data_IF_873004548312
#
_entry.id   IF_873004548312
#
_cell.length_a   1.000
_cell.length_b   1.000
_cell.length_c   1.000
_cell.angle_alpha   90.00
_cell.angle_beta   90.00
_cell.angle_gamma   90.00
#
_symmetry.space_group_name_H-M   'P 1'
#
loop_
_entity.id
_entity.type
_entity.pdbx_description
1 polymer ?
#
# COMPACT_ATOMS: atom_id res chain seq x y z
N UNK A 1 -8.31 -5.18 -4.34
CA UNK A 1 -8.95 -6.52 -3.21
C UNK A 1 -8.81 -5.47 -2.24
N UNK A 2 -9.99 -5.89 -1.23
CA UNK A 2 -10.40 -5.57 -0.19
C UNK A 2 -11.09 -6.31 0.67
N UNK A 3 -10.98 -6.45 1.95
CA UNK A 3 -11.62 -7.57 3.11
C UNK A 3 -12.90 -6.91 3.60
N UNK A 4 -12.45 -5.46 3.75
CA UNK A 4 -13.37 -4.28 4.20
C UNK A 4 -14.61 -4.01 3.29
N UNK A 5 -15.51 -3.96 4.18
CA UNK A 5 -17.10 -3.26 4.04
C UNK A 5 -17.92 -2.47 3.58
N UNK A 6 -17.24 -1.12 3.52
CA UNK A 6 -17.21 0.21 3.82
C UNK A 6 -17.67 0.48 2.95
N UNK A 7 -19.57 1.39 3.62
CA UNK A 7 -20.41 1.59 2.98
C UNK A 7 -20.74 2.17 1.80
N UNK A 8 -19.35 3.29 2.16
CA UNK A 8 -19.21 4.45 0.77
C UNK A 8 -18.15 4.38 -0.06
N UNK A 9 -17.74 2.94 0.03
CA UNK A 9 -16.02 2.05 -0.69
C UNK A 9 -16.79 1.27 -1.91
N UNK A 10 -16.15 1.76 -2.99
CA UNK A 10 -16.68 1.54 -4.48
C UNK A 10 -15.64 0.06 -4.37
N UNK A 11 -14.88 -0.40 -3.89
CA UNK A 11 -14.21 -1.54 -4.02
C UNK A 11 -14.49 -2.52 -2.57
N UNK A 12 -15.31 -2.12 -2.02
CA UNK A 12 -15.38 -3.30 -0.32
C UNK A 12 -16.39 -4.33 -1.02
N UNK A 13 -15.99 -5.53 -0.18
CA UNK A 13 -15.73 -6.86 -0.57
C UNK A 13 -17.20 -7.22 -1.11
N UNK A 14 -17.82 -6.93 -0.81
CA UNK A 14 -19.64 -7.01 -1.22
C UNK A 14 -19.89 -6.80 -2.70
N UNK A 15 -19.13 -5.74 -3.57
CA UNK A 15 -19.17 -5.28 -4.58
C UNK A 15 -19.04 -6.06 -5.55
N UNK A 16 -19.79 -6.79 -6.05
CA UNK A 16 -19.88 -7.72 -7.26
C UNK A 16 -19.70 -7.10 -8.72
N UNK A 17 -19.87 -5.97 -8.59
CA UNK A 17 -19.92 -5.12 -10.34
C UNK A 17 -18.66 -4.59 -10.32
N UNK A 18 -17.61 -4.90 -9.52
CA UNK A 18 -16.03 -4.72 -10.23
C UNK A 18 -15.13 -5.44 -9.89
N UNK A 19 -14.58 -5.28 -11.24
CA UNK A 19 -13.36 -6.38 -11.72
C UNK A 19 -12.43 -6.15 -10.44
N UNK A 20 -11.89 -7.33 -10.18
CA UNK A 20 -10.87 -6.87 -8.67
C UNK A 20 -9.43 -7.16 -9.90
N UNK A 21 -8.42 -6.77 -9.95
CA UNK A 21 -7.01 -7.14 -9.86
C UNK A 21 -5.64 -6.83 -8.82
N UNK A 22 -4.88 -7.36 -9.24
CA UNK A 22 -3.72 -7.45 -8.81
C UNK A 22 -3.00 -7.03 -9.64
N UNK A 23 -1.46 -6.00 -8.82
CA UNK A 23 -0.42 -6.12 -10.11
C UNK A 23 0.76 -6.75 -9.62
N UNK A 24 1.27 -7.75 -10.85
CA UNK A 24 2.73 -8.36 -10.09
C UNK A 24 3.70 -7.12 -9.28
N UNK A 25 4.28 -8.33 -9.07
CA UNK A 25 5.66 -7.27 -8.66
C UNK A 25 6.57 -6.71 -9.48
N UNK A 26 6.55 -7.47 -10.62
CA UNK A 26 7.31 -6.55 -11.89
C UNK A 26 6.57 -5.56 -12.22
N UNK A 27 4.98 -5.47 -12.25
CA UNK A 27 5.03 -3.95 -12.68
C UNK A 27 4.64 -2.78 -11.56
N UNK A 28 4.49 -3.30 -10.65
CA UNK A 28 4.52 -2.69 -9.19
C UNK A 28 6.36 -2.07 -9.18
N UNK A 29 7.36 -2.44 -9.35
CA UNK A 29 8.67 -2.29 -9.77
C UNK A 29 8.93 -1.74 -10.52
N UNK A 30 8.24 -2.19 -11.83
CA UNK A 30 8.34 -0.93 -13.05
C UNK A 30 8.02 0.14 -12.30
N UNK A 31 6.87 0.34 -12.48
CA UNK A 31 5.99 1.80 -12.24
C UNK A 31 7.09 2.54 -11.38
N UNK A 32 7.64 1.59 -10.17
CA UNK A 32 8.63 2.64 -9.22
C UNK A 32 10.04 2.89 -9.82
N UNK A 33 10.74 2.46 -10.58
CA UNK A 33 11.06 2.62 -11.96
C UNK A 33 11.36 3.43 -12.82
N UNK A 34 10.34 3.25 -13.46
CA UNK A 34 9.95 4.31 -13.99
C UNK A 34 9.73 6.27 -13.24
N UNK A 35 8.98 6.20 -12.30
CA UNK A 35 9.22 7.23 -11.27
C UNK A 35 10.45 7.76 -10.45
N UNK A 36 11.31 6.98 -10.72
CA UNK A 36 12.47 7.29 -10.34
C UNK A 36 13.88 7.83 -11.22
N UNK A 37 13.39 7.28 -12.28
CA UNK A 37 14.20 7.38 -13.74
C UNK A 37 13.30 9.28 -13.99
N UNK A 38 12.13 9.58 -13.90
CA UNK A 38 11.34 10.68 -14.19
C UNK A 38 11.53 11.82 -12.78
N UNK A 39 12.49 11.41 -12.29
CA UNK A 39 12.80 12.00 -10.96
C UNK A 39 11.98 13.17 -10.29
N UNK A 40 10.86 11.66 -9.97
CA UNK A 40 9.84 11.82 -8.65
C UNK A 40 10.61 11.68 -7.96
N UNK A 41 10.03 12.27 -6.57
CA UNK A 41 10.67 12.59 -5.63
C UNK A 41 10.26 11.43 -4.36
N UNK A 42 8.62 10.87 -4.67
CA UNK A 42 8.28 9.91 -3.73
C UNK A 42 7.39 9.18 -4.31
N UNK A 43 6.54 7.93 -4.30
CA UNK A 43 5.18 7.09 -5.04
C UNK A 43 4.54 7.04 -3.30
N UNK A 44 3.41 7.32 -3.61
CA UNK A 44 2.54 5.59 -2.73
C UNK A 44 1.94 4.52 -3.58
N UNK A 45 2.20 3.86 -2.36
CA UNK A 45 1.65 2.22 -2.59
C UNK A 45 0.22 2.22 -1.94
N UNK A 46 -0.87 1.67 -2.82
CA UNK A 46 -2.07 2.24 -2.24
C UNK A 46 -2.97 0.93 -2.57
N UNK A 47 -3.63 0.38 -1.79
CA UNK A 47 -4.66 -0.85 -2.40
C UNK A 47 -5.64 -0.72 -1.37
N UNK A 48 -6.48 -1.86 -1.08
CA UNK A 48 -7.77 -2.16 -0.26
C UNK A 48 -6.99 -2.77 0.50
N UNK A 49 -7.79 -2.98 1.89
CA UNK A 49 -7.16 -3.52 2.91
C UNK A 49 -7.35 -4.56 3.33
N UNK A 50 -5.83 -5.53 2.97
CA UNK A 50 -5.77 -6.78 3.19
C UNK A 50 -4.68 -7.32 3.88
N UNK A 51 -4.80 -7.88 5.60
CA UNK A 51 -3.87 -8.07 6.59
C UNK A 51 -3.28 -9.64 6.43
N UNK A 52 -3.42 -10.31 5.53
CA UNK A 52 -2.65 -11.84 5.63
C UNK A 52 -1.32 -11.87 5.80
N UNK A 53 -0.57 -12.82 6.85
CA UNK A 53 1.11 -12.42 6.69
C UNK A 53 1.54 -12.54 5.37
N UNK A 54 0.85 -13.63 4.20
CA UNK A 54 1.52 -13.18 2.57
C UNK A 54 2.17 -11.87 2.13
N UNK A 55 0.20 -11.30 2.82
CA UNK A 55 0.44 -9.88 1.75
C UNK A 55 1.27 -8.53 2.41
N UNK A 56 1.36 -8.75 3.88
CA UNK A 56 2.81 -7.98 5.01
C UNK A 56 4.32 -8.62 4.22
N UNK A 57 4.15 -9.42 3.89
CA UNK A 57 6.08 -10.25 3.28
C UNK A 57 5.96 -9.29 2.23
N UNK A 58 5.01 -9.74 1.04
CA UNK A 58 4.82 -9.28 -0.24
C UNK A 58 5.18 -7.61 -0.13
N UNK A 59 4.47 -7.04 0.66
CA UNK A 59 4.74 -5.69 1.08
C UNK A 59 6.01 -4.67 1.65
N UNK A 60 6.80 -5.76 2.81
CA UNK A 60 7.92 -5.73 2.85
C UNK A 60 9.22 -5.86 1.97
N UNK A 61 8.60 -7.12 1.28
CA UNK A 61 9.76 -7.15 0.59
C UNK A 61 9.81 -6.21 -1.09
N UNK A 62 8.56 -5.40 -1.54
CA UNK A 62 8.74 -4.72 -2.30
C UNK A 62 9.08 -3.34 -1.95
N UNK A 63 9.06 -2.77 -0.58
CA UNK A 63 9.70 -1.79 0.31
C UNK A 63 11.37 -1.78 -0.22
N UNK A 64 11.81 -3.07 0.73
CA UNK A 64 13.06 -3.90 0.06
C UNK A 64 13.63 -3.39 -1.54
N UNK A 65 13.13 -3.91 -2.27
CA UNK A 65 13.38 -3.82 -3.55
C UNK A 65 13.36 -2.45 -3.97
N UNK A 66 12.23 -1.89 -3.71
CA UNK A 66 12.38 -0.19 -4.29
C UNK A 66 13.50 0.58 -3.49
N UNK A 67 13.55 0.49 -2.33
CA UNK A 67 14.85 1.58 -1.94
C UNK A 67 16.00 0.66 -2.36
N UNK A 68 16.56 -0.50 -3.02
CA UNK A 68 17.64 -1.24 -3.72
C UNK A 68 17.77 -0.24 -5.13
N UNK A 69 16.49 -0.58 -5.36
CA UNK A 69 16.46 0.47 -7.37
C UNK A 69 16.28 1.73 -7.25
N UNK A 70 16.12 2.28 -5.97
CA UNK A 70 16.55 4.08 -6.27
C UNK A 70 18.16 4.48 -5.53
N UNK A 71 18.62 3.36 -4.85
CA UNK A 71 19.74 3.60 -3.78
C UNK A 71 18.98 4.53 -2.25
N UNK A 72 17.57 3.99 -1.91
CA UNK A 72 17.17 4.77 -1.22
C UNK A 72 16.79 6.23 -1.29
N UNK A 73 16.57 6.86 -2.93
CA UNK A 73 16.76 7.96 -3.15
C UNK A 73 15.01 8.33 -3.17
N UNK A 74 13.99 7.05 -3.57
CA UNK A 74 12.73 7.40 -4.18
C UNK A 74 11.88 7.29 -2.28
N UNK A 75 10.90 7.99 -1.79
CA UNK A 75 10.17 8.15 -1.20
C UNK A 75 9.26 7.33 -1.40
N UNK A 76 9.07 6.35 -0.26
CA UNK A 76 7.53 5.30 -0.45
C UNK A 76 6.54 5.72 0.87
N UNK A 77 5.72 5.88 0.14
CA UNK A 77 4.15 6.20 1.32
C UNK A 77 3.29 5.07 0.95
N UNK A 78 2.34 4.38 2.37
CA UNK A 78 1.54 3.43 2.53
C UNK A 78 0.45 4.22 2.36
N UNK A 79 -0.22 3.41 1.91
CA UNK A 79 -1.87 3.75 2.20
C UNK A 79 -2.70 2.06 1.73
N UNK A 80 -2.81 1.44 2.80
CA UNK A 80 -3.14 -0.48 2.92
C UNK A 80 -3.86 -0.87 4.09
N UNK A 81 -4.65 0.38 4.78
CA UNK A 81 -6.19 0.43 5.51
C UNK A 81 -5.16 -0.02 6.95
N UNK A 82 -6.34 -0.60 7.59
CA UNK A 82 -5.87 -1.23 9.18
C UNK A 82 -4.85 -2.18 9.17
N UNK A 83 -3.66 -2.38 9.99
CA UNK A 83 -3.27 -3.06 10.16
C UNK A 83 -2.43 -3.25 11.86
N UNK A 84 -2.11 -4.38 12.25
CA UNK A 84 -1.17 -4.40 13.12
C UNK A 84 0.12 -3.88 13.65
N UNK A 85 0.56 -3.33 14.85
CA UNK A 85 1.56 -2.36 14.97
C UNK A 85 2.77 -3.38 14.80
N UNK A 86 2.78 -4.35 14.67
CA UNK A 86 3.96 -5.05 14.46
C UNK A 86 4.17 -4.73 12.72
N UNK A 87 3.18 -5.12 11.97
CA UNK A 87 3.22 -4.61 10.33
C UNK A 87 3.78 -3.61 10.33
N UNK A 88 3.22 -2.38 10.68
CA UNK A 88 3.57 -0.77 11.11
C UNK A 88 4.78 -1.13 10.69
N UNK A 89 5.47 -1.65 11.73
CA UNK A 89 7.21 -1.41 12.76
C UNK A 89 7.41 -1.82 11.77
N UNK A 90 7.21 -3.75 10.90
CA UNK A 90 8.03 -3.87 10.00
C UNK A 90 8.37 -2.97 8.62
N UNK A 91 6.98 -2.55 7.76
CA UNK A 91 7.28 -1.94 7.14
C UNK A 91 8.13 -0.77 6.97
N UNK A 92 7.98 0.42 8.04
CA UNK A 92 8.76 1.46 8.49
C UNK A 92 10.37 0.85 8.54
N UNK A 93 10.63 -0.31 8.96
CA UNK A 93 12.35 -0.61 9.18
C UNK A 93 12.72 -0.81 7.43
N UNK A 94 11.13 -1.87 6.75
CA UNK A 94 11.77 -1.94 5.20
C UNK A 94 11.90 -1.09 4.36
N UNK A 95 11.96 0.35 4.77
CA UNK A 95 11.88 1.71 3.92
C UNK A 95 10.52 2.58 3.69
N UNK A 96 9.67 1.89 4.49
CA UNK A 96 8.41 2.99 3.84
C UNK A 96 8.78 4.20 5.09
N UNK A 97 8.51 5.61 4.55
CA UNK A 97 8.63 6.79 4.85
C UNK A 97 7.32 7.53 5.71
N UNK A 98 6.08 7.37 5.08
CA UNK A 98 4.63 7.73 5.61
C UNK A 98 3.39 6.71 5.38
N UNK A 99 2.64 6.84 6.26
CA UNK A 99 1.51 6.12 6.21
C UNK A 99 0.39 6.92 6.23
N UNK A 100 -0.61 7.24 4.83
CA UNK A 100 -1.69 7.08 5.03
C UNK A 100 -3.04 6.43 5.48
N UNK A 101 -3.64 7.04 6.58
CA UNK A 101 -4.76 6.25 7.06
C UNK A 101 -5.63 7.48 7.79
N UNK A 102 -6.78 7.50 6.47
CA UNK A 102 -7.86 8.44 6.87
C UNK A 102 -8.78 7.51 8.50
N UNK A 103 -9.01 8.82 9.02
CA UNK A 103 -10.18 9.09 10.02
C UNK A 103 -11.56 8.52 9.62
N UNK A 104 -12.10 8.81 8.36
CA UNK A 104 -12.57 8.83 7.42
C UNK A 104 -13.79 9.78 8.21
N UNK A 105 -14.15 9.63 9.51
CA UNK A 105 -15.46 10.61 9.89
C UNK A 105 -14.81 10.58 11.80
N UNK A 106 -15.00 11.43 12.45
CA UNK A 106 -14.70 11.91 14.06
C UNK A 106 -16.25 11.12 14.60
N UNK A 107 -16.78 11.26 13.75
CA UNK A 107 -18.44 11.04 14.79
C UNK A 107 -18.68 9.28 14.93
N UNK A 108 -18.18 8.42 16.09
CA UNK A 108 -18.61 7.32 16.04
C UNK A 108 -19.97 6.32 15.54
N UNK A 109 -21.34 7.27 15.28
CA UNK A 109 -22.53 7.36 15.27
C UNK A 109 -22.85 6.82 13.87
N UNK A 110 -21.81 7.46 13.08
CA UNK A 110 -22.16 7.68 11.69
C UNK A 110 -22.00 6.41 10.84
#
# INVERSE_FOLDING_TARGET
ICLKNCFYCGIRRDSKNVRRYNLSDEEILGAARFAYENDYGSIVLQSGEVDTPAFVERVDSLLRRIRELSDGALRVTLSLGEQAEETFRRWFESGAHRYLLRIEASNPEL
#
